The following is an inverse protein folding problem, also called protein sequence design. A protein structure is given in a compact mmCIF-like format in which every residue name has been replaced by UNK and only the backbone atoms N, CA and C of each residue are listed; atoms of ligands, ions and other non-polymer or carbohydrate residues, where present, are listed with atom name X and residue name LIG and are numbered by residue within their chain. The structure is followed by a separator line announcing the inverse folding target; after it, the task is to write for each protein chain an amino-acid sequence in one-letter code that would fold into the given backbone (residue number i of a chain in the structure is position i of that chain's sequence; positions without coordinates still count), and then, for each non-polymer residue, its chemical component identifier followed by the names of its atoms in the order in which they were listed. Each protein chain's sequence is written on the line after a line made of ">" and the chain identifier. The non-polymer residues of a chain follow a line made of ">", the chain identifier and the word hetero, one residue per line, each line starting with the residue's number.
data_IF_009356889559
#
_entry.id   IF_009356889559
#
_cell.length_a   1.000
_cell.length_b   1.000
_cell.length_c   1.000
_cell.angle_alpha   90.00
_cell.angle_beta   90.00
_cell.angle_gamma   90.00
#
_symmetry.space_group_name_H-M   'P 1'
#
loop_
_entity.id
_entity.type
_entity.pdbx_description
1 polymer ?
2 non-polymer ?
3 non-polymer ?
4 water ?
#
# COMPACT_ATOMS: atom_id res chain seq x y z
N UNK A 3 3.12 24.46 4.51
CA UNK A 3 4.41 24.27 5.16
C UNK A 3 4.79 22.81 5.09
N UNK A 4 4.68 22.12 6.24
CA UNK A 4 4.91 20.67 6.24
C UNK A 4 4.01 19.96 5.23
N UNK A 5 2.75 20.38 5.12
CA UNK A 5 1.81 19.76 4.19
C UNK A 5 2.17 20.05 2.73
N UNK A 6 2.57 21.29 2.42
CA UNK A 6 3.09 21.62 1.10
C UNK A 6 4.29 20.75 0.76
N UNK A 7 5.23 20.63 1.70
CA UNK A 7 6.41 19.80 1.49
C UNK A 7 6.06 18.34 1.23
N UNK A 8 5.10 17.81 2.00
CA UNK A 8 4.69 16.43 1.80
C UNK A 8 4.03 16.25 0.44
N UNK A 9 3.24 17.23 0.00
CA UNK A 9 2.61 17.11 -1.31
C UNK A 9 3.60 17.30 -2.45
N UNK A 10 4.68 18.06 -2.22
CA UNK A 10 5.78 18.10 -3.17
C UNK A 10 6.40 16.72 -3.35
N UNK A 11 6.60 16.00 -2.23
CA UNK A 11 7.09 14.63 -2.32
C UNK A 11 6.12 13.77 -3.11
N UNK A 12 4.83 13.93 -2.87
CA UNK A 12 3.81 13.19 -3.62
C UNK A 12 3.89 13.51 -5.12
N UNK A 13 4.04 14.79 -5.45
CA UNK A 13 4.17 15.17 -6.86
C UNK A 13 5.40 14.53 -7.50
N UNK A 14 6.53 14.45 -6.75
CA UNK A 14 7.72 13.81 -7.28
C UNK A 14 7.52 12.33 -7.55
N UNK A 15 6.85 11.64 -6.61
CA UNK A 15 6.49 10.24 -6.81
C UNK A 15 5.62 10.10 -8.05
N UNK A 16 4.62 10.98 -8.18
CA UNK A 16 3.69 10.91 -9.32
C UNK A 16 4.43 11.09 -10.64
N UNK A 17 5.38 12.04 -10.68
CA UNK A 17 6.17 12.24 -11.89
C UNK A 17 7.03 11.03 -12.19
N UNK A 18 7.59 10.38 -11.16
CA UNK A 18 8.33 9.14 -11.39
C UNK A 18 7.42 8.02 -11.94
N UNK A 19 6.23 7.84 -11.36
CA UNK A 19 5.33 6.78 -11.83
C UNK A 19 4.96 6.99 -13.28
N UNK A 20 4.98 8.23 -13.72
CA UNK A 20 4.63 8.55 -15.08
C UNK A 20 5.84 8.56 -16.00
N UNK A 21 7.04 8.30 -15.47
CA UNK A 21 8.29 8.46 -16.24
C UNK A 21 8.61 7.24 -17.09
N UNK A 22 9.41 7.47 -18.13
CA UNK A 22 9.70 6.39 -19.13
C UNK A 22 10.35 5.16 -18.50
N UNK A 23 11.13 5.31 -17.43
CA UNK A 23 11.83 4.13 -16.94
C UNK A 23 10.86 3.10 -16.35
N UNK A 24 9.64 3.50 -16.01
CA UNK A 24 8.63 2.55 -15.56
C UNK A 24 7.55 2.31 -16.60
N UNK A 25 7.70 2.83 -17.83
CA UNK A 25 6.54 2.85 -18.74
C UNK A 25 6.09 1.45 -19.15
N UNK A 26 7.01 0.50 -19.15
CA UNK A 26 6.68 -0.85 -19.59
C UNK A 26 5.64 -1.50 -18.68
N UNK A 27 5.59 -1.10 -17.39
CA UNK A 27 4.59 -1.69 -16.49
C UNK A 27 3.60 -0.65 -15.95
N UNK A 28 3.87 0.65 -16.12
CA UNK A 28 2.95 1.67 -15.61
C UNK A 28 1.80 1.92 -16.57
N UNK A 29 1.94 1.55 -17.84
CA UNK A 29 0.99 1.99 -18.85
C UNK A 29 -0.47 1.60 -18.57
N UNK A 30 -0.81 0.45 -17.96
CA UNK A 30 -2.25 0.18 -17.72
C UNK A 30 -2.93 1.17 -16.76
N UNK A 31 -2.16 1.99 -16.04
CA UNK A 31 -2.63 2.90 -15.00
C UNK A 31 -2.62 4.36 -15.43
N UNK A 32 -2.26 4.63 -16.68
CA UNK A 32 -2.11 6.00 -17.14
C UNK A 32 -3.47 6.71 -17.23
N UNK A 33 -4.52 6.01 -17.68
CA UNK A 33 -5.78 6.63 -18.02
C UNK A 33 -6.95 5.86 -17.42
N UNK A 34 -8.13 6.49 -17.31
CA UNK A 34 -9.31 5.78 -16.78
C UNK A 34 -9.57 4.57 -17.64
N UNK A 35 -9.91 3.46 -16.97
CA UNK A 35 -10.35 2.27 -17.67
C UNK A 35 -11.58 2.60 -18.50
N UNK A 36 -11.49 2.34 -19.79
CA UNK A 36 -12.62 2.42 -20.71
C UNK A 36 -13.14 0.99 -20.81
N UNK A 37 -14.08 0.63 -19.94
CA UNK A 37 -14.46 -0.77 -19.84
C UNK A 37 -15.05 -1.28 -21.14
N UNK A 38 -15.91 -0.48 -21.77
CA UNK A 38 -16.51 -0.95 -23.02
C UNK A 38 -15.45 -1.15 -24.09
N UNK A 39 -14.49 -0.20 -24.23
CA UNK A 39 -13.44 -0.32 -25.23
C UNK A 39 -12.57 -1.55 -25.03
N UNK A 40 -12.34 -1.96 -23.77
CA UNK A 40 -11.50 -3.12 -23.46
C UNK A 40 -12.30 -4.41 -23.39
N UNK A 41 -13.62 -4.35 -23.61
CA UNK A 41 -14.45 -5.53 -23.49
C UNK A 41 -14.69 -5.99 -22.07
N UNK A 42 -14.54 -5.13 -21.07
CA UNK A 42 -14.64 -5.55 -19.67
C UNK A 42 -16.02 -5.14 -19.21
N UNK A 43 -17.01 -5.89 -19.67
CA UNK A 43 -18.37 -5.45 -19.46
C UNK A 43 -18.87 -5.69 -18.05
N UNK A 44 -18.03 -6.29 -17.20
CA UNK A 44 -18.33 -6.45 -15.78
C UNK A 44 -17.53 -5.52 -14.88
N UNK A 45 -16.67 -4.70 -15.45
CA UNK A 45 -15.72 -3.94 -14.62
C UNK A 45 -16.47 -3.04 -13.63
N UNK A 46 -17.49 -2.30 -14.10
CA UNK A 46 -18.21 -1.37 -13.26
C UNK A 46 -19.25 -2.06 -12.38
N UNK A 47 -19.48 -3.35 -12.59
CA UNK A 47 -20.23 -4.08 -11.57
C UNK A 47 -19.35 -4.41 -10.37
N UNK A 48 -18.07 -4.69 -10.60
CA UNK A 48 -17.15 -5.11 -9.54
C UNK A 48 -16.43 -3.95 -8.88
N UNK A 49 -16.06 -2.93 -9.65
CA UNK A 49 -15.29 -1.76 -9.19
C UNK A 49 -16.19 -0.53 -9.01
N UNK A 50 -16.44 -0.13 -7.75
CA UNK A 50 -17.31 1.03 -7.53
C UNK A 50 -16.63 2.38 -7.70
N UNK A 51 -15.31 2.47 -7.54
CA UNK A 51 -14.59 3.75 -7.52
C UNK A 51 -13.35 3.67 -8.39
N UNK A 52 -13.51 3.79 -9.70
CA UNK A 52 -12.34 3.78 -10.58
C UNK A 52 -11.35 4.86 -10.23
N UNK A 53 -10.07 4.55 -10.48
CA UNK A 53 -8.96 5.50 -10.30
C UNK A 53 -7.79 5.14 -11.20
N UNK A 54 -7.07 6.19 -11.59
CA UNK A 54 -5.96 6.08 -12.52
C UNK A 54 -5.06 7.30 -12.34
N UNK A 55 -3.83 7.21 -12.89
CA UNK A 55 -2.82 8.25 -12.65
C UNK A 55 -3.16 9.60 -13.29
N UNK A 56 -3.87 9.61 -14.42
CA UNK A 56 -4.21 10.93 -14.99
C UNK A 56 -5.22 11.64 -14.09
N UNK A 57 -6.08 10.90 -13.40
CA UNK A 57 -7.00 11.53 -12.47
C UNK A 57 -6.26 12.04 -11.23
N UNK A 58 -5.31 11.26 -10.72
CA UNK A 58 -4.47 11.73 -9.62
C UNK A 58 -3.74 12.99 -10.04
N UNK A 59 -3.22 13.01 -11.27
CA UNK A 59 -2.51 14.20 -11.75
C UNK A 59 -3.43 15.41 -11.83
N UNK A 60 -4.64 15.23 -12.36
CA UNK A 60 -5.55 16.37 -12.45
C UNK A 60 -5.92 16.90 -11.05
N UNK A 61 -6.18 16.00 -10.11
CA UNK A 61 -6.49 16.39 -8.73
C UNK A 61 -5.31 17.12 -8.10
N UNK A 62 -4.08 16.65 -8.35
CA UNK A 62 -2.89 17.33 -7.84
C UNK A 62 -2.78 18.73 -8.43
N UNK A 63 -2.98 18.86 -9.75
CA UNK A 63 -2.89 20.17 -10.40
C UNK A 63 -3.94 21.12 -9.84
N UNK A 64 -5.12 20.60 -9.50
CA UNK A 64 -6.25 21.39 -9.02
C UNK A 64 -6.27 21.62 -7.51
N UNK A 65 -5.26 21.14 -6.77
CA UNK A 65 -5.17 21.34 -5.32
C UNK A 65 -6.31 20.64 -4.60
N UNK A 66 -6.83 19.55 -5.18
CA UNK A 66 -7.90 18.79 -4.53
C UNK A 66 -7.40 18.08 -3.28
N UNK A 67 -6.17 17.56 -3.29
CA UNK A 67 -5.65 16.82 -2.15
C UNK A 67 -5.26 17.78 -1.03
N UNK A 68 -5.84 17.58 0.14
CA UNK A 68 -5.51 18.43 1.26
C UNK A 68 -4.27 17.95 2.00
N UNK A 69 -3.90 16.68 1.85
CA UNK A 69 -2.70 16.16 2.49
C UNK A 69 -2.23 14.94 1.72
N UNK A 70 -1.05 14.46 2.12
CA UNK A 70 -0.40 13.34 1.47
C UNK A 70 -1.22 12.07 1.60
N UNK A 71 -1.92 11.90 2.71
CA UNK A 71 -2.74 10.71 2.91
C UNK A 71 -3.84 10.58 1.85
N UNK A 72 -4.48 11.69 1.43
CA UNK A 72 -5.52 11.52 0.40
C UNK A 72 -4.90 11.16 -0.95
N UNK A 73 -3.74 11.73 -1.27
CA UNK A 73 -3.02 11.33 -2.47
C UNK A 73 -2.72 9.83 -2.44
N UNK A 74 -2.14 9.37 -1.31
CA UNK A 74 -1.78 7.96 -1.22
C UNK A 74 -3.02 7.09 -1.30
N UNK A 75 -4.13 7.53 -0.68
CA UNK A 75 -5.36 6.75 -0.72
C UNK A 75 -5.87 6.56 -2.14
N UNK A 76 -5.75 7.59 -2.99
CA UNK A 76 -6.17 7.44 -4.38
C UNK A 76 -5.24 6.49 -5.14
N UNK A 77 -3.93 6.62 -4.94
CA UNK A 77 -3.00 5.72 -5.64
C UNK A 77 -3.24 4.26 -5.22
N UNK A 78 -3.46 4.05 -3.92
CA UNK A 78 -3.69 2.68 -3.47
C UNK A 78 -5.06 2.19 -3.93
N UNK A 79 -6.05 3.08 -4.02
CA UNK A 79 -7.33 2.66 -4.57
C UNK A 79 -7.16 2.16 -6.00
N UNK A 80 -6.38 2.88 -6.82
CA UNK A 80 -6.11 2.41 -8.18
C UNK A 80 -5.51 1.00 -8.18
N UNK A 81 -4.49 0.77 -7.34
CA UNK A 81 -3.90 -0.58 -7.31
C UNK A 81 -4.90 -1.62 -6.78
N UNK A 82 -5.64 -1.29 -5.70
CA UNK A 82 -6.64 -2.20 -5.13
C UNK A 82 -7.72 -2.56 -6.15
N UNK A 83 -8.17 -1.60 -6.97
CA UNK A 83 -9.15 -1.91 -8.02
C UNK A 83 -8.59 -2.96 -8.95
N UNK A 84 -7.30 -2.82 -9.29
CA UNK A 84 -6.69 -3.84 -10.15
C UNK A 84 -6.64 -5.21 -9.47
N UNK A 85 -6.27 -5.25 -8.18
CA UNK A 85 -6.25 -6.54 -7.47
C UNK A 85 -7.65 -7.10 -7.25
N UNK A 86 -8.65 -6.24 -7.21
CA UNK A 86 -10.00 -6.72 -6.96
C UNK A 86 -10.54 -7.36 -8.21
N UNK A 87 -10.26 -6.76 -9.36
CA UNK A 87 -10.91 -7.21 -10.58
C UNK A 87 -10.27 -8.48 -11.11
N UNK A 88 -8.95 -8.65 -10.96
CA UNK A 88 -8.20 -9.69 -11.68
C UNK A 88 -7.74 -10.88 -10.82
N UNK A 89 -7.59 -12.05 -11.45
CA UNK A 89 -7.00 -13.22 -10.78
C UNK A 89 -5.58 -12.95 -10.36
N UNK A 90 -5.10 -13.58 -9.28
CA UNK A 90 -3.77 -13.23 -8.75
C UNK A 90 -2.64 -13.56 -9.70
N UNK A 91 -2.86 -14.42 -10.68
CA UNK A 91 -1.82 -14.78 -11.65
C UNK A 91 -1.90 -13.94 -12.91
N UNK A 92 -2.73 -12.89 -12.94
CA UNK A 92 -2.88 -12.09 -14.15
C UNK A 92 -1.65 -11.22 -14.38
N UNK A 93 -1.33 -11.04 -15.66
CA UNK A 93 -0.19 -10.20 -16.07
C UNK A 93 -0.27 -8.78 -15.51
N UNK A 94 -1.48 -8.19 -15.52
CA UNK A 94 -1.68 -6.82 -15.06
C UNK A 94 -1.48 -6.72 -13.56
N UNK A 95 -1.72 -7.80 -12.82
CA UNK A 95 -1.50 -7.79 -11.38
C UNK A 95 -0.01 -7.74 -11.09
N UNK A 96 0.78 -8.49 -11.86
CA UNK A 96 2.24 -8.38 -11.73
C UNK A 96 2.70 -6.96 -12.07
N UNK A 97 2.10 -6.37 -13.09
CA UNK A 97 2.49 -4.98 -13.44
C UNK A 97 2.13 -4.02 -12.32
N UNK A 98 0.91 -4.15 -11.79
CA UNK A 98 0.48 -3.34 -10.64
C UNK A 98 1.45 -3.48 -9.48
N UNK A 99 1.82 -4.73 -9.11
CA UNK A 99 2.76 -4.97 -8.00
C UNK A 99 4.11 -4.34 -8.25
N UNK A 100 4.62 -4.39 -9.48
CA UNK A 100 5.92 -3.76 -9.73
C UNK A 100 5.84 -2.24 -9.55
N UNK A 101 4.77 -1.63 -10.10
CA UNK A 101 4.62 -0.19 -9.94
C UNK A 101 4.32 0.19 -8.50
N UNK A 102 3.56 -0.64 -7.78
CA UNK A 102 3.28 -0.37 -6.37
C UNK A 102 4.55 -0.49 -5.54
N UNK A 103 5.47 -1.39 -5.90
CA UNK A 103 6.75 -1.46 -5.20
C UNK A 103 7.47 -0.12 -5.33
N UNK A 104 7.52 0.42 -6.56
CA UNK A 104 8.11 1.74 -6.77
C UNK A 104 7.46 2.78 -5.86
N UNK A 105 6.11 2.80 -5.87
CA UNK A 105 5.33 3.78 -5.12
C UNK A 105 5.56 3.67 -3.62
N UNK A 106 5.42 2.46 -3.05
CA UNK A 106 5.44 2.33 -1.60
C UNK A 106 6.83 2.62 -1.09
N UNK A 107 7.88 2.17 -1.82
CA UNK A 107 9.23 2.41 -1.31
C UNK A 107 9.56 3.89 -1.32
N UNK A 108 9.14 4.65 -2.35
CA UNK A 108 9.45 6.08 -2.32
C UNK A 108 8.50 6.86 -1.39
N UNK A 109 7.21 6.49 -1.33
CA UNK A 109 6.26 7.12 -0.40
C UNK A 109 6.75 6.99 1.04
N UNK A 110 7.37 5.84 1.38
CA UNK A 110 7.87 5.62 2.74
C UNK A 110 8.98 6.60 3.12
N UNK A 111 9.65 7.22 2.16
CA UNK A 111 10.69 8.20 2.47
C UNK A 111 10.13 9.57 2.84
N UNK A 112 8.83 9.66 3.03
CA UNK A 112 8.19 10.96 3.25
C UNK A 112 8.88 11.78 4.32
N UNK A 113 9.16 13.06 4.04
CA UNK A 113 9.71 13.96 5.07
C UNK A 113 8.73 14.17 6.22
N UNK A 114 9.28 14.19 7.44
CA UNK A 114 8.52 14.44 8.65
C UNK A 114 9.40 14.89 9.81
N UNK B 6 -19.04 -4.24 10.76
CA UNK B 6 -18.59 -5.47 11.40
C UNK B 6 -18.09 -6.46 10.35
N UNK B 7 -18.84 -6.59 9.25
CA UNK B 7 -18.46 -7.50 8.19
C UNK B 7 -17.11 -7.13 7.58
N UNK B 8 -16.85 -5.85 7.40
CA UNK B 8 -15.58 -5.42 6.85
C UNK B 8 -14.46 -5.74 7.81
N UNK B 9 -14.72 -5.58 9.11
CA UNK B 9 -13.71 -5.90 10.09
C UNK B 9 -13.51 -7.40 10.23
N UNK B 10 -14.55 -8.20 9.95
CA UNK B 10 -14.38 -9.65 9.86
C UNK B 10 -13.42 -10.01 8.73
N UNK B 11 -13.57 -9.35 7.58
CA UNK B 11 -12.61 -9.58 6.51
C UNK B 11 -11.19 -9.19 6.96
N UNK B 12 -11.07 -8.07 7.68
CA UNK B 12 -9.75 -7.65 8.18
C UNK B 12 -9.17 -8.69 9.16
N UNK B 13 -10.00 -9.19 10.07
CA UNK B 13 -9.53 -10.23 10.98
C UNK B 13 -9.08 -11.48 10.23
N UNK B 14 -9.80 -11.85 9.17
CA UNK B 14 -9.38 -13.00 8.39
C UNK B 14 -8.03 -12.77 7.74
N UNK B 15 -7.85 -11.57 7.19
CA UNK B 15 -6.56 -11.20 6.63
C UNK B 15 -5.49 -11.29 7.71
N UNK B 16 -5.78 -10.74 8.89
CA UNK B 16 -4.79 -10.73 9.96
C UNK B 16 -4.39 -12.13 10.36
N UNK B 17 -5.38 -13.04 10.51
CA UNK B 17 -5.08 -14.42 10.86
C UNK B 17 -4.22 -15.05 9.76
N UNK B 18 -4.52 -14.77 8.49
CA UNK B 18 -3.70 -15.30 7.41
C UNK B 18 -2.26 -14.79 7.51
N UNK B 19 -2.06 -13.49 7.75
CA UNK B 19 -0.70 -12.95 7.83
C UNK B 19 0.09 -13.60 8.95
N UNK B 20 -0.61 -14.08 9.99
CA UNK B 20 0.03 -14.70 11.14
C UNK B 20 0.15 -16.22 11.01
N UNK B 21 -0.34 -16.79 9.91
CA UNK B 21 -0.47 -18.23 9.71
C UNK B 21 0.84 -18.87 9.23
N UNK B 22 0.91 -20.18 9.44
CA UNK B 22 2.12 -20.95 9.14
C UNK B 22 2.48 -20.85 7.66
N UNK B 23 1.48 -20.62 6.79
CA UNK B 23 1.79 -20.63 5.36
C UNK B 23 2.63 -19.44 4.93
N UNK B 24 2.64 -18.38 5.71
CA UNK B 24 3.49 -17.23 5.42
C UNK B 24 4.64 -17.05 6.41
N UNK B 25 4.86 -18.00 7.34
CA UNK B 25 5.77 -17.66 8.45
C UNK B 25 7.21 -17.41 8.00
N UNK B 26 7.62 -18.02 6.88
CA UNK B 26 9.00 -17.89 6.45
C UNK B 26 9.37 -16.45 6.12
N UNK B 27 8.42 -15.63 5.67
CA UNK B 27 8.72 -14.20 5.39
C UNK B 27 7.95 -13.28 6.34
N UNK B 28 6.99 -13.80 7.07
CA UNK B 28 6.20 -12.91 7.92
C UNK B 28 6.87 -12.65 9.27
N UNK B 29 7.78 -13.52 9.68
CA UNK B 29 8.26 -13.50 11.06
C UNK B 29 8.88 -12.16 11.49
N UNK B 30 9.56 -11.37 10.65
CA UNK B 30 10.10 -10.08 11.14
C UNK B 30 9.03 -9.09 11.61
N UNK B 31 7.76 -9.35 11.28
CA UNK B 31 6.64 -8.45 11.52
C UNK B 31 5.74 -8.93 12.66
N UNK B 32 6.13 -10.02 13.32
CA UNK B 32 5.28 -10.61 14.32
C UNK B 32 5.19 -9.72 15.56
N UNK B 33 6.30 -9.10 15.95
CA UNK B 33 6.45 -8.42 17.22
C UNK B 33 7.09 -7.04 17.04
N UNK B 34 6.95 -6.15 18.03
CA UNK B 34 7.58 -4.83 17.92
C UNK B 34 9.10 -4.94 17.74
N UNK B 35 9.66 -4.09 16.86
CA UNK B 35 11.11 -4.00 16.74
C UNK B 35 11.71 -3.65 18.10
N UNK B 36 12.60 -4.50 18.59
CA UNK B 36 13.41 -4.25 19.79
C UNK B 36 14.70 -3.70 19.23
N UNK B 37 14.76 -2.36 19.09
CA UNK B 37 15.89 -1.78 18.37
C UNK B 37 17.20 -2.03 19.07
N UNK B 38 17.22 -1.85 20.40
CA UNK B 38 18.47 -2.06 21.12
C UNK B 38 18.91 -3.53 21.03
N UNK B 39 17.97 -4.47 21.19
CA UNK B 39 18.32 -5.88 21.08
C UNK B 39 18.87 -6.22 19.70
N UNK B 40 18.37 -5.56 18.66
CA UNK B 40 18.83 -5.85 17.30
C UNK B 40 20.01 -4.98 16.91
N UNK B 41 20.47 -4.12 17.81
CA UNK B 41 21.56 -3.22 17.50
C UNK B 41 21.21 -2.10 16.56
N UNK B 42 19.93 -1.75 16.44
CA UNK B 42 19.51 -0.76 15.45
C UNK B 42 19.30 0.54 16.22
N UNK B 43 20.41 1.15 16.59
CA UNK B 43 20.36 2.26 17.53
C UNK B 43 19.89 3.55 16.90
N UNK B 44 19.64 3.56 15.61
CA UNK B 44 19.05 4.69 14.91
C UNK B 44 17.60 4.48 14.54
N UNK B 45 17.03 3.31 14.86
CA UNK B 45 15.70 3.00 14.36
C UNK B 45 14.68 4.02 14.81
N UNK B 46 14.70 4.39 16.09
CA UNK B 46 13.69 5.32 16.58
C UNK B 46 13.99 6.77 16.23
N UNK B 47 15.19 7.06 15.71
CA UNK B 47 15.37 8.37 15.12
C UNK B 47 14.70 8.43 13.75
N UNK B 48 14.71 7.32 13.01
CA UNK B 48 14.20 7.31 11.63
C UNK B 48 12.72 6.98 11.56
N UNK B 49 12.24 6.09 12.42
CA UNK B 49 10.85 5.60 12.45
C UNK B 49 10.09 6.26 13.61
N UNK B 50 9.15 7.17 13.32
CA UNK B 50 8.42 7.86 14.38
C UNK B 50 7.26 7.05 14.96
N UNK B 51 6.70 6.08 14.22
CA UNK B 51 5.48 5.36 14.62
C UNK B 51 5.67 3.87 14.36
N UNK B 52 6.37 3.16 15.25
CA UNK B 52 6.53 1.70 15.08
C UNK B 52 5.19 1.01 15.01
N UNK B 53 5.15 -0.09 14.26
CA UNK B 53 3.94 -0.91 14.14
C UNK B 53 4.35 -2.34 13.79
N UNK B 54 3.54 -3.29 14.23
CA UNK B 54 3.83 -4.71 14.03
C UNK B 54 2.52 -5.47 14.17
N UNK B 55 2.53 -6.75 13.72
CA UNK B 55 1.29 -7.53 13.68
C UNK B 55 0.74 -7.87 15.07
N UNK B 56 1.58 -8.02 16.09
CA UNK B 56 1.03 -8.30 17.41
C UNK B 56 0.27 -7.10 17.96
N UNK B 57 0.72 -5.88 17.59
CA UNK B 57 0.00 -4.69 18.00
C UNK B 57 -1.34 -4.58 17.25
N UNK B 58 -1.32 -4.88 15.95
CA UNK B 58 -2.56 -4.91 15.19
C UNK B 58 -3.53 -5.93 15.79
N UNK B 59 -3.02 -7.10 16.14
CA UNK B 59 -3.87 -8.16 16.75
C UNK B 59 -4.46 -7.66 18.06
N UNK B 60 -3.63 -7.05 18.90
CA UNK B 60 -4.15 -6.56 20.19
C UNK B 60 -5.22 -5.49 20.00
N UNK B 61 -5.02 -4.56 19.07
CA UNK B 61 -6.02 -3.54 18.80
C UNK B 61 -7.31 -4.17 18.26
N UNK B 62 -7.18 -5.17 17.38
CA UNK B 62 -8.35 -5.90 16.87
C UNK B 62 -9.09 -6.63 17.98
N UNK B 63 -8.35 -7.33 18.85
CA UNK B 63 -9.00 -8.08 19.92
C UNK B 63 -9.75 -7.13 20.83
N UNK B 64 -9.22 -5.94 21.03
CA UNK B 64 -9.82 -4.96 21.92
C UNK B 64 -10.85 -4.09 21.19
N UNK B 65 -11.12 -4.34 19.89
CA UNK B 65 -12.12 -3.55 19.17
C UNK B 65 -11.70 -2.08 19.07
N UNK B 66 -10.38 -1.87 19.05
CA UNK B 66 -9.81 -0.53 18.92
C UNK B 66 -10.12 0.07 17.55
N UNK B 67 -10.11 -0.74 16.50
CA UNK B 67 -10.33 -0.25 15.14
C UNK B 67 -11.80 0.09 14.90
N UNK B 68 -12.06 1.33 14.50
CA UNK B 68 -13.44 1.71 14.22
C UNK B 68 -13.85 1.36 12.79
N UNK B 69 -12.92 1.13 11.87
CA UNK B 69 -13.33 0.72 10.53
C UNK B 69 -12.15 0.01 9.87
N UNK B 70 -12.42 -0.58 8.71
CA UNK B 70 -11.39 -1.34 8.00
C UNK B 70 -10.23 -0.44 7.56
N UNK B 71 -10.52 0.82 7.21
CA UNK B 71 -9.50 1.75 6.75
C UNK B 71 -8.43 1.96 7.82
N UNK B 72 -8.83 2.03 9.08
CA UNK B 72 -7.89 2.23 10.17
C UNK B 72 -6.99 1.00 10.35
N UNK B 73 -7.59 -0.20 10.20
CA UNK B 73 -6.80 -1.44 10.22
C UNK B 73 -5.76 -1.42 9.13
N UNK B 74 -6.20 -1.08 7.91
CA UNK B 74 -5.31 -1.09 6.76
C UNK B 74 -4.19 -0.07 6.94
N UNK B 75 -4.52 1.08 7.53
CA UNK B 75 -3.51 2.13 7.76
C UNK B 75 -2.38 1.63 8.66
N UNK B 76 -2.74 0.84 9.70
CA UNK B 76 -1.70 0.29 10.58
C UNK B 76 -0.84 -0.75 9.86
N UNK B 77 -1.48 -1.63 9.08
CA UNK B 77 -0.70 -2.64 8.36
C UNK B 77 0.25 -1.98 7.37
N UNK B 78 -0.24 -0.95 6.67
CA UNK B 78 0.61 -0.28 5.70
C UNK B 78 1.68 0.55 6.39
N UNK B 79 1.38 1.11 7.56
CA UNK B 79 2.40 1.80 8.33
C UNK B 79 3.55 0.86 8.68
N UNK B 80 3.21 -0.36 9.10
CA UNK B 80 4.22 -1.39 9.39
C UNK B 80 5.12 -1.64 8.19
N UNK B 81 4.51 -1.84 7.01
CA UNK B 81 5.36 -2.07 5.84
C UNK B 81 6.18 -0.82 5.48
N UNK B 82 5.55 0.37 5.53
CA UNK B 82 6.25 1.62 5.20
C UNK B 82 7.45 1.86 6.13
N UNK B 83 7.31 1.53 7.42
CA UNK B 83 8.45 1.68 8.34
C UNK B 83 9.61 0.79 7.87
N UNK B 84 9.28 -0.43 7.44
CA UNK B 84 10.35 -1.30 6.93
C UNK B 84 11.01 -0.73 5.69
N UNK B 85 10.22 -0.18 4.74
CA UNK B 85 10.80 0.42 3.54
C UNK B 85 11.55 1.71 3.83
N UNK B 86 11.19 2.39 4.90
CA UNK B 86 11.84 3.65 5.18
C UNK B 86 13.22 3.38 5.75
N UNK B 87 13.32 2.39 6.61
CA UNK B 87 14.56 2.16 7.34
C UNK B 87 15.62 1.46 6.48
N UNK B 88 15.21 0.56 5.56
CA UNK B 88 16.16 -0.33 4.87
C UNK B 88 16.45 0.01 3.40
N UNK B 89 17.66 -0.32 2.94
CA UNK B 89 18.00 -0.20 1.52
C UNK B 89 17.12 -1.10 0.66
N UNK B 90 16.85 -0.69 -0.59
CA UNK B 90 15.87 -1.46 -1.40
C UNK B 90 16.33 -2.88 -1.74
N UNK B 91 17.61 -3.20 -1.62
CA UNK B 91 18.08 -4.55 -1.93
C UNK B 91 18.16 -5.44 -0.68
N UNK B 92 17.66 -4.97 0.46
CA UNK B 92 17.75 -5.73 1.69
C UNK B 92 16.77 -6.92 1.66
N UNK B 93 17.19 -8.02 2.30
CA UNK B 93 16.34 -9.20 2.40
C UNK B 93 14.98 -8.88 3.01
N UNK B 94 14.97 -8.03 4.05
CA UNK B 94 13.74 -7.73 4.77
C UNK B 94 12.76 -6.95 3.92
N UNK B 95 13.26 -6.15 2.97
CA UNK B 95 12.35 -5.43 2.09
C UNK B 95 11.65 -6.39 1.14
N UNK B 96 12.39 -7.37 0.62
CA UNK B 96 11.78 -8.41 -0.20
C UNK B 96 10.75 -9.19 0.60
N UNK B 97 11.04 -9.46 1.88
CA UNK B 97 10.10 -10.18 2.74
C UNK B 97 8.83 -9.35 2.98
N UNK B 98 9.02 -8.06 3.30
CA UNK B 98 7.93 -7.11 3.47
C UNK B 98 7.07 -7.09 2.21
N UNK B 99 7.70 -7.04 1.03
CA UNK B 99 6.94 -6.92 -0.24
C UNK B 99 6.14 -8.19 -0.49
N UNK B 100 6.74 -9.35 -0.22
CA UNK B 100 5.99 -10.63 -0.36
C UNK B 100 4.74 -10.60 0.54
N UNK B 101 4.89 -10.22 1.80
CA UNK B 101 3.76 -10.17 2.74
C UNK B 101 2.75 -9.09 2.33
N UNK B 102 3.23 -7.94 1.87
CA UNK B 102 2.33 -6.89 1.44
C UNK B 102 1.57 -7.33 0.21
N UNK B 103 2.18 -8.14 -0.67
CA UNK B 103 1.45 -8.68 -1.80
C UNK B 103 0.27 -9.51 -1.31
N UNK B 104 0.52 -10.40 -0.35
CA UNK B 104 -0.55 -11.20 0.27
C UNK B 104 -1.66 -10.31 0.83
N UNK B 105 -1.25 -9.31 1.62
CA UNK B 105 -2.19 -8.40 2.27
C UNK B 105 -3.02 -7.61 1.27
N UNK B 106 -2.35 -6.94 0.30
CA UNK B 106 -3.08 -6.02 -0.56
C UNK B 106 -4.05 -6.79 -1.44
N UNK B 107 -3.62 -7.96 -1.94
CA UNK B 107 -4.51 -8.71 -2.84
C UNK B 107 -5.75 -9.21 -2.11
N UNK B 108 -5.61 -9.65 -0.84
CA UNK B 108 -6.82 -10.07 -0.13
C UNK B 108 -7.65 -8.90 0.39
N UNK B 109 -6.99 -7.82 0.82
CA UNK B 109 -7.68 -6.60 1.24
C UNK B 109 -8.56 -6.04 0.13
N UNK B 110 -8.08 -6.12 -1.12
CA UNK B 110 -8.84 -5.61 -2.25
C UNK B 110 -10.13 -6.37 -2.43
N UNK B 111 -10.21 -7.60 -1.90
CA UNK B 111 -11.42 -8.45 -2.05
C UNK B 111 -12.46 -8.05 -1.00
N UNK B 112 -12.31 -6.87 -0.41
CA UNK B 112 -13.25 -6.37 0.65
C UNK B 112 -14.68 -6.35 0.12
N UNK B 113 -15.69 -6.91 0.83
CA UNK B 113 -17.09 -6.81 0.42
C UNK B 113 -17.60 -5.36 0.42
N UNK B 114 -18.15 -4.90 -0.70
CA UNK B 114 -18.69 -3.54 -0.79
C UNK B 114 -19.79 -3.49 -1.85
X LIG C 1 0.70 -5.20 -3.73
X LIG C 1 1.88 -5.18 -2.79
X LIG C 1 3.03 -4.32 -3.28
X LIG C 1 4.10 -4.11 -2.25
X LIG C 1 0.13 -6.46 -3.96
X LIG C 1 4.95 -3.04 -2.59
X LIG D 1 -5.56 -2.52 -18.34
X LIG D 1 -6.11 -1.79 -17.36
X LIG D 1 -6.55 -0.53 -17.58
X LIG D 1 -6.44 0.02 -18.77
X LIG D 1 -5.43 -1.96 -19.56
X LIG D 1 2.47 0.50 -23.87
X LIG D 1 3.47 1.58 -23.48
X LIG D 1 4.24 2.09 -24.61
X LIG D 1 5.09 3.20 -24.17
X LIG D 1 3.36 2.49 -25.70
X LIG D 1 2.48 1.33 -26.17
X LIG D 1 1.69 0.78 -25.09
X LIG D 1 0.98 -0.51 -25.50
X LIG D 1 0.24 -0.35 -26.79
X LIG D 1 -0.80 -1.46 -27.03
X LIG D 1 0.16 -0.91 -24.31
X LIG D 1 -1.06 -1.79 -24.60
X LIG D 1 -1.76 -1.37 -25.86
X LIG D 1 -3.13 -0.92 -25.90
X LIG D 1 -3.64 -0.58 -26.92
X LIG D 1 -3.90 -0.82 -24.59
X LIG D 1 -3.95 0.46 -24.06
X LIG D 1 -4.61 0.67 -22.87
X LIG D 1 -4.71 1.93 -22.29
X LIG D 1 -5.78 2.70 -22.78
X LIG D 1 -4.46 -1.92 -23.94
X LIG D 1 -5.11 -1.70 -22.73
X LIG D 1 -5.16 -0.41 -22.25
X LIG D 1 -5.82 0.01 -21.02
X LIG D 1 -5.88 -0.70 -19.76
X LIG D 1 -5.14 -3.84 -17.93
X LIG D 1 -4.22 -4.33 -18.95
X LIG D 1 -6.20 -4.84 -17.77
X LIG D 1 -6.44 -5.90 -18.64
X LIG D 1 -7.47 -6.81 -18.41
X LIG D 1 -8.26 -6.68 -17.29
X LIG D 1 -8.03 -5.65 -16.38
X LIG D 1 -7.02 -4.71 -16.65
X LIG D 1 -6.73 -3.62 -15.61
X LIG D 1 -6.80 -3.89 -14.45
X LIG D 1 -6.23 -2.30 -15.98
X LIG D 1 -5.92 -1.36 -14.90
X LIG E 1 0.57 -6.38 -22.84
X LIG E 1 0.88 -6.59 -21.54
X LIG E 1 -0.17 -6.68 -20.64
X LIG E 1 -1.42 -6.52 -21.00
X LIG E 1 -0.72 -6.22 -23.21
X LIG E 1 -10.24 0.16 -27.93
X LIG E 1 -10.62 1.10 -29.08
X LIG E 1 -10.59 2.49 -28.67
X LIG E 1 -11.94 2.89 -28.31
X LIG E 1 -9.64 2.83 -27.62
X LIG E 1 -8.50 1.82 -27.44
X LIG E 1 -8.94 0.43 -27.34
X LIG E 1 -7.83 -0.54 -27.75
X LIG E 1 -8.41 -1.69 -28.51
X LIG E 1 -7.42 -2.82 -28.75
X LIG E 1 -7.08 -0.96 -26.53
X LIG E 1 -7.13 -2.46 -26.28
X LIG E 1 -6.68 -3.26 -27.49
X LIG E 1 -5.69 -4.34 -27.49
X LIG E 1 -5.45 -4.88 -28.51
X LIG E 1 -4.97 -4.81 -26.22
X LIG E 1 -5.74 -5.24 -25.14
X LIG E 1 -5.12 -5.66 -23.98
X LIG E 1 -5.88 -6.10 -22.86
X LIG E 1 -7.27 -6.21 -23.04
X LIG E 1 -3.57 -4.82 -26.18
X LIG E 1 -2.93 -5.25 -25.01
X LIG E 1 -3.72 -5.67 -23.95
X LIG E 1 -3.16 -6.13 -22.66
X LIG E 1 -1.73 -6.29 -22.30
X LIG E 1 1.69 -6.31 -23.80
X LIG E 1 1.07 -6.19 -25.12
X LIG E 1 2.56 -5.12 -23.71
X LIG E 1 2.63 -4.05 -24.62
X LIG E 1 3.52 -3.01 -24.43
X LIG E 1 4.40 -2.97 -23.35
X LIG E 1 4.33 -4.03 -22.46
X LIG E 1 3.44 -5.08 -22.64
X LIG E 1 3.51 -6.17 -21.58
X LIG E 1 4.57 -6.44 -21.12
X LIG E 1 2.30 -6.83 -21.06
X LIG E 1 2.50 -7.82 -20.00
X LIG F 1 13.70 -7.45 11.41
X LIG F 1 12.73 -6.54 11.71
X LIG F 1 12.07 -6.62 12.90
X LIG F 1 12.35 -7.60 13.76
X LIG F 1 13.96 -8.45 12.27
X LIG F 1 24.13 -12.76 13.68
X LIG F 1 25.36 -12.84 14.59
X LIG F 1 26.23 -11.67 14.51
X LIG F 1 27.25 -11.75 15.55
X LIG F 1 25.50 -10.43 14.66
X LIG F 1 24.42 -10.29 13.58
X LIG F 1 23.52 -11.43 13.54
X LIG F 1 22.25 -11.19 14.38
X LIG F 1 22.02 -12.24 15.39
X LIG F 1 20.79 -13.11 15.12
X LIG F 1 21.12 -11.06 13.42
X LIG F 1 19.79 -11.03 14.16
X LIG F 1 19.50 -12.31 14.91
X LIG F 1 18.17 -12.75 15.38
X LIG F 1 18.06 -13.77 15.97
X LIG F 1 16.91 -11.89 15.11
X LIG F 1 16.02 -11.63 16.15
X LIG F 1 14.89 -10.86 15.90
X LIG F 1 13.95 -10.58 16.90
X LIG F 1 12.85 -11.45 16.85
X LIG F 1 16.67 -11.38 13.83
X LIG F 1 15.56 -10.60 13.57
X LIG F 1 14.71 -10.36 14.62
X LIG F 1 13.49 -9.54 14.47
X LIG F 1 13.29 -8.51 13.45
X LIG F 1 14.30 -7.26 10.11
X LIG F 1 14.98 -8.52 9.79
X LIG F 1 15.26 -6.17 10.01
X LIG F 1 16.65 -6.35 9.90
X LIG F 1 17.48 -5.24 9.80
X LIG F 1 16.95 -3.96 9.79
X LIG F 1 15.59 -3.77 9.89
X LIG F 1 14.74 -4.87 10.02
X LIG F 1 13.22 -4.63 10.04
X LIG F 1 12.75 -3.76 9.36
X LIG F 1 12.33 -5.47 10.79
X LIG F 1 10.90 -5.19 10.69
#
# INVERSE_FOLDING_TARGET
>A
SMGKLSEQLKHCNGILKELLSKKHAAYAWPFYKPVDASALGLHDYHDIIKHPMDLSTVKRKMENRDYRDAQEFAADVRLMFSNCYKYNPPDHDVVAMARKLQDVFEFRYAKMPD
>B
SMGKLSEQLKHCNGILKELLSKKHAAYAWPFYKPVDASALGLHDYHDIIKHPMDLSTVKRKMENRDYRDAQEFAADVRLMFSNCYKYNPPDHDVVAMARKLQDVFEFRYAKMPD
>C hetero
1 BU1 C1 C2 C3 C4 O5 O6
>D hetero
1 4K4 C4 C5 C6 N1 N3 CAU CAS NBL CAB CAT CAV NBN CBK CAP CAR CAO CAQ NBM CBA OAE CBB CAN CBE OAZ CAA CAI CAJ CBC NAY C2 NBP CAD CBH CAL CAH CAG CAK CBG CBF OAF NBO CAC
>E hetero
1 4K4 C4 C5 C6 N1 N3 CAU CAS NBL CAB CAT CAV NBN CBK CAP CAR CAO CAQ NBM CBA OAE CBB CAN CBE OAZ CAA CAI CAJ CBC NAY C2 NBP CAD CBH CAL CAH CAG CAK CBG CBF OAF NBO CAC
>F hetero
1 4K4 C4 C5 C6 N1 N3 CAU CAS NBL CAB CAT CAV NBN CBK CAP CAR CAO CAQ NBM CBA OAE CBB CAN CBE OAZ CAA CAI CAJ CBC NAY C2 NBP CAD CBH CAL CAH CAG CAK CBG CBF OAF NBO CAC
#
